data_IF_310813300930
#
_entry.id   IF_310813300930
#
_cell.length_a   1.000
_cell.length_b   1.000
_cell.length_c   1.000
_cell.angle_alpha   90.00
_cell.angle_beta   90.00
_cell.angle_gamma   90.00
#
_symmetry.space_group_name_H-M   'P 1'
#
loop_
_entity.id
_entity.type
_entity.pdbx_description
1 polymer ?
#
# COMPACT_ATOMS: atom_id res chain seq x y z
N UNK A 1 -3.27 -18.75 -12.03
CA UNK A 1 -3.99 -17.76 -11.36
C UNK A 1 -3.20 -16.32 -11.87
N UNK A 2 -4.09 -15.78 -12.28
CA UNK A 2 -3.79 -14.15 -12.93
C UNK A 2 -4.46 -13.34 -12.06
N UNK A 3 -3.84 -12.61 -10.87
CA UNK A 3 -4.18 -12.13 -9.96
C UNK A 3 -5.07 -10.69 -10.58
N UNK A 4 -5.92 -9.97 -9.95
CA UNK A 4 -7.00 -9.35 -10.60
C UNK A 4 -7.65 -9.39 -11.66
N UNK A 5 -7.48 -10.82 -12.03
CA UNK A 5 -8.21 -11.17 -13.55
C UNK A 5 -8.92 -12.11 -13.50
N UNK A 6 -10.47 -12.65 -13.78
CA UNK A 6 -11.15 -13.62 -13.80
C UNK A 6 -10.84 -14.28 -15.34
N UNK A 7 -10.47 -15.33 -15.49
CA UNK A 7 -10.74 -16.27 -16.11
C UNK A 7 -11.65 -16.49 -16.73
N UNK A 8 -11.95 -16.60 -18.56
CA UNK A 8 -12.90 -16.30 -19.15
C UNK A 8 -12.75 -17.86 -19.84
N UNK A 9 -11.75 -18.57 -20.49
CA UNK A 9 -11.36 -19.80 -21.06
C UNK A 9 -10.26 -19.88 -21.91
N UNK A 10 -10.38 -20.95 -22.52
CA UNK A 10 -9.21 -21.56 -23.49
C UNK A 10 -9.40 -20.69 -24.61
N UNK A 11 -9.01 -20.29 -25.88
CA UNK A 11 -9.40 -20.40 -26.92
C UNK A 11 -8.23 -20.95 -27.97
N UNK A 12 -9.01 -20.66 -29.33
CA UNK A 12 -8.27 -21.20 -30.10
C UNK A 12 -7.15 -20.59 -31.53
N UNK A 13 -7.46 -19.41 -30.85
CA UNK A 13 -7.04 -18.22 -31.69
C UNK A 13 -6.30 -17.19 -30.69
N UNK A 14 -5.01 -16.71 -30.99
CA UNK A 14 -4.85 -15.06 -29.57
C UNK A 14 -5.52 -13.88 -29.83
N UNK A 15 -6.59 -13.74 -31.13
CA UNK A 15 -7.59 -12.44 -30.94
C UNK A 15 -8.88 -13.16 -30.05
N UNK A 16 -8.60 -14.25 -29.52
CA UNK A 16 -10.33 -15.03 -28.69
C UNK A 16 -11.65 -14.85 -29.60
N UNK A 17 -11.48 -14.76 -30.70
CA UNK A 17 -12.51 -14.83 -31.49
C UNK A 17 -13.22 -16.34 -31.26
N UNK A 18 -14.62 -16.24 -31.08
CA UNK A 18 -15.49 -17.14 -30.95
C UNK A 18 -15.65 -17.80 -29.81
N UNK A 19 -15.97 -19.09 -29.42
CA UNK A 19 -16.48 -19.49 -27.95
C UNK A 19 -15.41 -20.18 -27.69
N UNK A 20 -15.09 -20.15 -26.22
CA UNK A 20 -13.86 -21.10 -25.32
C UNK A 20 -13.92 -22.40 -25.00
N UNK A 21 -12.89 -22.60 -25.86
CA UNK A 21 -12.82 -24.13 -25.69
C UNK A 21 -13.12 -24.93 -24.56
N UNK A 22 -14.16 -25.81 -24.22
CA UNK A 22 -14.41 -26.41 -23.65
C UNK A 22 -13.72 -28.14 -23.40
N UNK A 23 -13.57 -28.26 -24.78
CA UNK A 23 -13.19 -29.95 -24.90
C UNK A 23 -12.15 -30.08 -26.00
N UNK A 24 -11.35 -31.33 -25.38
CA UNK A 24 -10.44 -31.17 -26.69
C UNK A 24 -11.19 -33.11 -27.46
N UNK A 25 -11.07 -33.11 -28.40
CA UNK A 25 -11.67 -34.55 -28.82
C UNK A 25 -10.69 -35.40 -28.56
N UNK A 26 -10.84 -36.62 -28.10
CA UNK A 26 -10.28 -37.31 -28.67
C UNK A 26 -9.95 -38.13 -29.95
N UNK A 27 -10.07 -38.00 -31.16
CA UNK A 27 -10.04 -38.00 -32.32
C UNK A 27 -9.11 -36.77 -32.60
N UNK A 28 -9.17 -35.54 -31.99
CA UNK A 28 -8.25 -34.50 -32.67
C UNK A 28 -6.82 -34.92 -32.67
N UNK A 29 -6.34 -34.44 -33.87
CA UNK A 29 -4.54 -34.80 -33.73
C UNK A 29 -4.22 -34.07 -34.47
N UNK A 30 -2.44 -34.03 -33.89
CA UNK A 30 -1.44 -32.77 -34.68
C UNK A 30 -1.95 -32.29 -32.82
N UNK A 31 -0.04 -31.17 -32.84
CA UNK A 31 -0.03 -29.73 -31.90
C UNK A 31 -1.29 -28.82 -31.87
N UNK A 32 -1.16 -28.36 -31.22
CA UNK A 32 -2.66 -27.67 -30.93
C UNK A 32 -2.13 -26.99 -29.53
N UNK A 33 -2.26 -25.30 -30.16
CA UNK A 33 -2.34 -24.40 -29.55
C UNK A 33 -3.73 -23.78 -28.88
N UNK A 34 -3.43 -23.18 -27.35
CA UNK A 34 -4.43 -22.51 -26.96
C UNK A 34 -4.10 -21.17 -26.16
N UNK A 35 -5.02 -20.10 -26.23
CA UNK A 35 -4.72 -18.82 -25.32
C UNK A 35 -5.76 -18.96 -24.26
N UNK A 36 -5.33 -18.31 -23.07
CA UNK A 36 -5.79 -18.22 -21.83
C UNK A 36 -6.40 -16.29 -21.98
N UNK A 37 -8.08 -16.58 -22.20
CA UNK A 37 -8.13 -15.28 -22.41
C UNK A 37 -8.36 -14.71 -20.70
N UNK A 38 -7.99 -14.05 -20.22
CA UNK A 38 -8.42 -13.36 -19.07
C UNK A 38 -9.30 -11.90 -19.31
N UNK A 39 -9.96 -11.38 -18.15
CA UNK A 39 -10.81 -10.61 -18.26
C UNK A 39 -10.23 -9.44 -16.80
N UNK A 40 -9.69 -8.01 -17.00
CA UNK A 40 -9.80 -7.56 -15.70
C UNK A 40 -10.57 -7.65 -14.95
N UNK A 41 -10.94 -8.23 -13.13
CA UNK A 41 -11.79 -7.77 -12.70
C UNK A 41 -12.19 -6.29 -12.74
N UNK A 42 -13.85 -5.99 -12.72
CA UNK A 42 -14.17 -4.73 -13.08
C UNK A 42 -13.95 -3.78 -11.82
N UNK A 43 -13.51 -2.56 -11.84
CA UNK A 43 -13.65 -1.37 -10.67
C UNK A 43 -14.86 -1.55 -9.91
N UNK A 44 -14.66 -2.32 -8.62
CA UNK A 44 -15.72 -2.70 -7.45
C UNK A 44 -14.20 -1.96 -6.37
N UNK A 45 -14.98 -0.69 -5.42
CA UNK A 45 -14.88 -0.24 -4.29
C UNK A 45 -14.75 -1.80 -3.33
N UNK A 46 -13.78 -2.42 -3.06
CA UNK A 46 -13.35 -3.16 -1.80
C UNK A 46 -13.66 -3.04 -0.52
N UNK A 47 -14.39 -1.72 -0.39
CA UNK A 47 -14.25 -0.85 1.02
C UNK A 47 -15.79 -0.70 0.85
N UNK A 48 -16.59 -0.04 2.03
CA UNK A 48 -17.56 0.60 2.51
C UNK A 48 -16.71 2.04 2.85
N UNK A 49 -15.08 1.92 3.09
CA UNK A 49 -14.49 2.72 3.16
C UNK A 49 -14.83 4.46 2.34
N UNK A 50 -14.59 5.57 2.88
CA UNK A 50 -14.69 6.51 1.96
C UNK A 50 -13.45 7.16 2.00
N UNK A 51 -12.77 7.20 0.31
CA UNK A 51 -11.29 7.66 0.32
C UNK A 51 -10.57 8.98 1.11
N UNK A 52 -9.96 9.32 1.37
CA UNK A 52 -9.41 10.30 2.29
C UNK A 52 -9.00 10.34 3.97
N UNK A 53 -10.01 8.67 4.05
CA UNK A 53 -9.89 8.51 5.80
C UNK A 53 -8.31 8.59 5.85
N UNK A 54 -8.65 8.85 7.28
CA UNK A 54 -6.75 8.20 8.09
C UNK A 54 -7.05 7.13 9.11
N UNK A 55 -6.04 6.08 8.68
CA UNK A 55 -5.85 4.67 9.54
C UNK A 55 -4.95 4.72 10.12
N UNK A 56 -4.68 3.85 10.87
CA UNK A 56 -3.62 3.66 11.93
C UNK A 56 -2.86 2.42 11.88
N UNK A 57 -1.64 2.07 11.58
CA UNK A 57 -1.37 0.78 11.13
C UNK A 57 -0.39 0.48 12.43
N UNK A 58 0.35 -0.78 13.07
CA UNK A 58 1.34 -1.37 13.70
C UNK A 58 2.10 -2.00 12.75
N UNK A 59 3.23 -1.12 12.25
CA UNK A 59 4.62 -1.85 11.83
C UNK A 59 6.23 -2.28 12.84
N UNK A 60 5.43 -2.19 14.01
CA UNK A 60 6.72 -2.67 15.01
C UNK A 60 7.40 -3.81 14.23
N UNK A 61 6.99 -4.62 14.09
CA UNK A 61 7.41 -6.17 13.83
C UNK A 61 7.67 -6.31 12.19
N UNK A 62 7.42 -5.57 11.19
CA UNK A 62 7.50 -5.50 9.92
C UNK A 62 9.41 -5.66 9.48
N UNK A 63 10.20 -5.08 11.08
CA UNK A 63 11.09 -4.83 10.67
C UNK A 63 12.15 -4.00 9.67
N UNK A 64 11.39 -3.08 9.31
CA UNK A 64 11.33 -2.02 8.40
C UNK A 64 13.21 -0.93 8.19
N UNK A 65 13.69 -1.18 7.27
CA UNK A 65 15.63 -1.00 7.50
C UNK A 65 15.44 0.85 7.72
N UNK A 66 16.53 1.17 7.83
CA UNK A 66 16.80 2.45 7.93
C UNK A 66 16.53 3.08 9.31
N UNK A 67 16.68 4.83 9.72
CA UNK A 67 16.29 5.54 10.83
C UNK A 67 14.78 5.90 10.70
N UNK A 68 14.49 5.66 11.83
CA UNK A 68 12.91 5.74 12.12
C UNK A 68 12.75 7.46 11.79
N UNK A 69 12.07 7.74 11.18
CA UNK A 69 11.71 8.98 10.62
C UNK A 69 10.87 9.94 12.23
N UNK A 70 11.68 11.14 12.76
CA UNK A 70 11.44 11.62 13.56
C UNK A 70 10.13 12.42 13.31
N UNK A 71 9.49 12.76 12.08
CA UNK A 71 8.27 13.49 11.82
C UNK A 71 7.53 12.52 12.38
N UNK A 72 7.24 11.44 12.45
CA UNK A 72 6.48 10.37 12.49
C UNK A 72 5.86 10.68 14.33
N UNK A 73 4.23 10.76 14.20
CA UNK A 73 3.38 10.53 15.46
C UNK A 73 4.25 9.74 16.51
N UNK A 74 4.17 8.20 16.65
CA UNK A 74 5.02 7.52 16.85
C UNK A 74 6.28 6.95 16.62
N UNK A 75 7.78 6.74 17.21
CA UNK A 75 8.64 6.24 17.14
C UNK A 75 9.13 4.97 17.22
N UNK A 76 7.62 3.82 17.93
CA UNK A 76 8.01 2.89 17.82
C UNK A 76 7.50 1.73 16.61
N UNK A 77 6.58 2.59 16.21
CA UNK A 77 6.12 2.36 14.70
C UNK A 77 4.63 1.32 14.80
N UNK A 78 4.17 1.31 16.01
CA UNK A 78 3.05 0.29 16.81
C UNK A 78 1.64 1.85 16.23
N UNK A 79 2.20 3.04 15.56
CA UNK A 79 0.95 3.99 15.16
C UNK A 79 1.45 4.66 13.99
N UNK A 80 1.30 3.91 13.00
CA UNK A 80 1.55 4.87 11.59
C UNK A 80 0.61 5.16 10.88
N UNK A 81 0.45 6.12 10.61
CA UNK A 81 -1.43 6.95 10.06
C UNK A 81 -0.55 6.41 8.72
N UNK A 82 -1.72 6.11 7.98
CA UNK A 82 -2.01 5.96 6.15
C UNK A 82 -3.27 6.77 6.14
N UNK A 83 -3.30 6.79 5.04
CA UNK A 83 -4.35 7.54 3.77
C UNK A 83 -5.32 7.09 3.46
N UNK A 84 -6.24 6.26 3.45
CA UNK A 84 -6.77 5.93 2.38
C UNK A 84 -6.82 6.16 1.16
N UNK A 85 -6.09 5.45 -0.01
CA UNK A 85 -6.39 6.12 -1.29
C UNK A 85 -7.90 5.81 -2.24
N UNK A 86 -8.41 4.84 -1.73
CA UNK A 86 -9.65 4.00 -2.53
C UNK A 86 -8.43 3.20 -3.54
N UNK A 87 -9.30 2.43 -4.82
CA UNK A 87 -9.05 1.68 -5.53
C UNK A 87 -8.63 2.39 -6.85
N UNK A 88 -7.47 1.89 -7.13
CA UNK A 88 -6.85 2.48 -8.49
C UNK A 88 -6.31 1.27 -8.90
N UNK A 89 -6.36 1.46 -10.63
CA UNK A 89 -6.34 0.81 -11.76
C UNK A 89 -4.78 0.87 -11.97
N UNK A 90 -3.54 0.63 -11.11
CA UNK A 90 -2.46 0.97 -11.76
C UNK A 90 -1.49 -0.16 -11.50
N UNK A 91 -0.48 -0.49 -12.24
CA UNK A 91 0.03 -1.44 -12.44
C UNK A 91 1.05 -1.82 -10.87
N UNK A 92 1.43 -3.12 -10.69
CA UNK A 92 2.35 -3.14 -9.54
C UNK A 92 4.06 -4.05 -10.63
N UNK A 93 4.99 -3.70 -10.44
CA UNK A 93 6.15 -4.43 -10.77
C UNK A 93 6.08 -6.02 -10.21
N UNK A 94 6.54 -6.55 -10.81
CA UNK A 94 7.22 -7.93 -10.61
C UNK A 94 8.71 -7.99 -10.29
N UNK A 95 9.38 -6.90 -10.93
CA UNK A 95 10.85 -7.31 -11.11
C UNK A 95 11.93 -5.63 -10.97
N UNK A 96 12.67 -5.77 -10.70
CA UNK A 96 13.34 -4.19 -10.97
C UNK A 96 13.72 -3.53 -12.41
N UNK A 97 12.85 -3.96 -13.30
CA UNK A 97 12.99 -3.63 -14.58
C UNK A 97 12.06 -2.12 -15.06
N UNK A 98 12.49 -1.93 -15.64
CA UNK A 98 11.74 -0.79 -16.33
C UNK A 98 10.54 -0.76 -17.30
N UNK A 99 9.44 -0.16 -17.29
CA UNK A 99 8.52 -0.89 -18.10
C UNK A 99 7.98 0.39 -19.36
N UNK A 100 7.16 -0.16 -20.32
CA UNK A 100 6.76 1.01 -21.25
C UNK A 100 5.04 0.66 -21.14
N UNK A 101 4.69 2.15 -21.51
CA UNK A 101 3.40 1.83 -21.40
C UNK A 101 2.39 0.65 -21.86
N UNK A 102 2.86 -0.26 -22.77
CA UNK A 102 2.52 -1.01 -22.52
C UNK A 102 2.08 -2.49 -22.29
N UNK A 103 3.86 -2.69 -21.30
CA UNK A 103 3.43 -3.21 -20.35
C UNK A 103 2.48 -3.00 -19.29
N UNK A 104 2.93 -1.59 -18.81
CA UNK A 104 1.94 -1.23 -18.00
C UNK A 104 0.28 -1.51 -18.42
N UNK A 105 -0.41 -1.38 -19.25
CA UNK A 105 -1.28 -1.43 -19.59
C UNK A 105 -2.00 -3.28 -19.66
N UNK A 106 -0.89 -3.94 -19.90
CA UNK A 106 -1.68 -5.35 -19.99
C UNK A 106 -1.08 -5.73 -18.61
N UNK A 107 -0.20 -5.01 -17.56
CA UNK A 107 -0.33 -5.64 -16.43
C UNK A 107 -1.19 -4.85 -14.84
N UNK A 108 -1.79 -3.75 -15.70
CA UNK A 108 -2.69 -3.15 -14.72
C UNK A 108 -3.72 -3.90 -13.92
N UNK A 109 -3.95 -3.70 -12.91
CA UNK A 109 -4.85 -4.28 -12.27
C UNK A 109 -5.94 -3.56 -11.20
N UNK A 110 -6.95 -3.36 -10.66
CA UNK A 110 -7.37 -2.83 -10.01
C UNK A 110 -7.00 -3.22 -8.34
N UNK A 111 -6.72 -2.18 -7.41
CA UNK A 111 -6.59 -2.67 -5.87
C UNK A 111 -6.51 -1.83 -5.44
N UNK A 112 -6.83 -1.80 -4.12
CA UNK A 112 -6.96 -0.53 -3.01
C UNK A 112 -5.75 -0.38 -2.32
N UNK A 113 -5.54 0.90 -1.86
CA UNK A 113 -4.51 1.51 -1.80
C UNK A 113 -4.54 2.18 -0.19
N UNK A 114 -3.84 1.69 0.74
CA UNK A 114 -3.27 3.10 1.64
C UNK A 114 -1.71 3.70 1.70
N UNK A 115 -1.81 5.04 1.55
CA UNK A 115 -0.86 5.34 1.50
C UNK A 115 -0.26 6.23 2.92
N UNK A 116 1.37 5.75 3.19
CA UNK A 116 1.82 6.38 4.61
C UNK A 116 2.30 7.50 4.05
N UNK A 117 1.31 8.57 5.52
CA UNK A 117 1.41 10.03 5.45
C UNK A 117 2.76 10.54 5.80
N UNK A 118 3.69 9.78 6.35
CA UNK A 118 5.16 10.23 6.38
C UNK A 118 6.42 8.73 5.53
N UNK A 119 7.32 9.14 5.40
CA UNK A 119 8.38 8.47 5.11
C UNK A 119 8.52 7.67 6.90
N UNK A 120 8.31 6.34 6.62
CA UNK A 120 8.44 5.18 7.81
C UNK A 120 9.64 5.49 8.35
N UNK A 121 10.69 4.95 7.19
CA UNK A 121 12.06 5.38 7.74
C UNK A 121 12.91 6.31 6.64
N UNK A 122 14.28 6.59 7.28
CA UNK A 122 14.74 7.41 6.47
C UNK A 122 16.14 6.97 6.29
N UNK A 123 17.59 7.49 5.87
CA UNK A 123 18.73 6.87 5.49
C UNK A 123 18.48 5.81 4.96
N UNK A 124 17.91 5.19 3.82
CA UNK A 124 17.49 3.52 3.93
C UNK A 124 17.89 3.66 2.25
N UNK A 125 19.07 2.83 1.86
CA UNK A 125 19.16 2.57 0.07
C UNK A 125 17.82 1.80 -0.29
N UNK A 126 17.48 1.61 -1.38
CA UNK A 126 16.57 1.05 -2.26
C UNK A 126 17.21 -0.44 -2.27
N UNK A 127 18.46 -0.96 -2.27
CA UNK A 127 18.80 -2.35 -1.98
C UNK A 127 18.17 -3.07 -0.49
N UNK A 128 18.91 -1.92 0.38
CA UNK A 128 17.94 -2.58 1.75
C UNK A 128 16.48 -2.74 1.95
N UNK A 129 15.44 -1.93 1.53
CA UNK A 129 14.04 -2.38 1.38
C UNK A 129 14.14 -3.40 0.64
N UNK A 130 14.76 -3.75 -0.83
CA UNK A 130 14.74 -4.54 -1.46
C UNK A 130 14.86 -6.32 -0.78
N UNK A 131 16.18 -5.76 0.10
CA UNK A 131 16.69 -7.45 0.42
C UNK A 131 15.55 -7.74 1.92
N UNK A 132 15.04 -6.81 2.16
CA UNK A 132 14.00 -7.15 3.45
C UNK A 132 12.24 -7.62 2.65
N UNK A 133 12.22 -7.38 1.48
CA UNK A 133 10.99 -7.69 0.60
C UNK A 133 9.86 -6.55 0.52
N UNK A 134 10.59 -5.06 1.04
CA UNK A 134 9.64 -3.97 1.40
C UNK A 134 9.75 -3.36 -0.36
N UNK A 135 10.47 -3.55 -1.29
CA UNK A 135 10.18 -2.89 -2.94
C UNK A 135 8.82 -3.68 -3.12
N UNK A 136 8.62 -4.73 -3.46
CA UNK A 136 7.68 -5.55 -4.43
C UNK A 136 6.55 -6.39 -3.59
N UNK A 137 6.79 -6.53 -2.27
CA UNK A 137 5.62 -6.86 -1.34
C UNK A 137 6.05 -7.67 -0.43
N UNK A 138 5.80 -7.24 1.05
CA UNK A 138 5.72 -8.08 2.46
C UNK A 138 4.47 -8.65 2.68
N UNK A 139 4.27 -9.59 3.02
CA UNK A 139 2.80 -10.21 3.97
C UNK A 139 2.49 -9.21 5.18
N UNK A 140 1.51 -9.01 5.49
CA UNK A 140 1.03 -8.31 6.65
C UNK A 140 -0.34 -8.43 7.10
N UNK A 141 -0.34 -8.40 8.44
CA UNK A 141 -1.86 -8.60 8.85
C UNK A 141 -1.77 -7.72 9.74
N UNK A 142 -3.40 -7.28 9.80
CA UNK A 142 -3.59 -6.47 10.76
C UNK A 142 -5.54 -6.69 11.14
N UNK A 143 -5.60 -6.59 12.19
CA UNK A 143 -7.18 -6.35 12.22
C UNK A 143 -7.72 -7.71 11.65
N UNK A 144 -7.56 -9.18 11.84
CA UNK A 144 -7.62 -9.95 10.99
C UNK A 144 -7.31 -10.05 9.68
N UNK A 145 -7.11 -8.91 8.67
CA UNK A 145 -7.48 -8.09 7.26
C UNK A 145 -5.40 -8.73 6.58
N UNK A 146 -5.71 -8.99 5.36
CA UNK A 146 -4.14 -9.30 5.12
C UNK A 146 -4.07 -8.34 3.96
N UNK A 147 -2.80 -7.69 4.29
CA UNK A 147 -2.47 -6.73 3.01
C UNK A 147 -1.35 -7.27 2.93
N UNK A 148 -0.36 -6.20 1.48
CA UNK A 148 0.61 -6.36 1.20
C UNK A 148 1.17 -5.08 1.16
N UNK A 149 2.70 -5.41 2.13
CA UNK A 149 3.31 -4.21 2.39
C UNK A 149 4.28 -3.85 1.50
N UNK A 150 4.43 -2.57 0.93
CA UNK A 150 5.58 -2.77 -0.03
C UNK A 150 6.00 -0.76 -0.88
N UNK A 151 6.81 -0.81 -1.42
CA UNK A 151 7.11 0.64 -2.19
C UNK A 151 5.58 0.50 -3.63
N UNK A 152 5.37 1.93 -3.68
CA UNK A 152 4.24 2.00 -4.71
C UNK A 152 5.06 2.15 -6.26
N UNK A 153 4.54 1.89 -7.09
CA UNK A 153 5.20 2.24 -8.96
C UNK A 153 4.89 3.57 -8.51
N UNK A 154 5.59 4.69 -9.36
CA UNK A 154 6.07 6.00 -9.34
C UNK A 154 6.40 6.13 -10.52
N UNK A 155 6.67 5.51 -11.48
CA UNK A 155 7.23 5.51 -13.31
C UNK A 155 8.86 5.39 -13.33
N UNK A 156 9.06 4.85 -14.39
CA UNK A 156 10.58 5.07 -15.03
C UNK A 156 10.95 6.14 -15.13
N UNK A 157 10.67 6.90 -15.72
CA UNK A 157 10.95 8.25 -16.11
C UNK A 157 9.71 9.59 -15.70
N UNK A 158 10.20 10.98 -16.23
CA UNK A 158 9.28 12.05 -15.85
C UNK A 158 8.83 12.59 -17.14
N UNK A 159 7.73 13.23 -17.37
CA UNK A 159 7.18 13.89 -18.43
C UNK A 159 7.63 14.92 -18.89
N UNK A 160 7.98 15.83 -17.68
CA UNK A 160 7.93 17.35 -17.73
C UNK A 160 8.97 17.75 -16.58
N UNK A 161 9.26 19.22 -16.32
CA UNK A 161 9.87 19.66 -15.27
C UNK A 161 9.24 20.15 -14.17
N UNK A 162 9.57 20.42 -12.87
CA UNK A 162 9.75 20.62 -11.82
C UNK A 162 7.78 21.01 -11.45
N UNK A 163 7.56 20.08 -10.59
CA UNK A 163 5.51 20.41 -10.20
C UNK A 163 4.90 19.89 -10.68
N UNK A 164 5.16 19.65 -12.19
CA UNK A 164 4.12 19.12 -13.08
C UNK A 164 5.03 18.05 -13.53
N UNK A 165 5.82 17.13 -12.71
CA UNK A 165 5.86 15.93 -13.68
C UNK A 165 5.30 14.91 -13.39
N UNK A 166 4.79 14.11 -14.29
CA UNK A 166 4.40 12.85 -14.00
C UNK A 166 5.08 11.71 -14.21
N UNK A 167 5.13 10.37 -13.91
CA UNK A 167 5.68 9.61 -14.39
C UNK A 167 5.39 8.95 -16.01
N UNK A 168 6.31 8.56 -15.95
CA UNK A 168 6.24 6.98 -17.64
C UNK A 168 6.43 5.80 -16.94
N UNK A 169 6.07 4.84 -17.00
CA UNK A 169 4.43 4.90 -17.53
C UNK A 169 3.49 5.70 -16.80
N UNK A 170 2.66 6.12 -17.17
CA UNK A 170 1.60 7.19 -16.79
C UNK A 170 0.68 6.14 -15.70
N UNK A 171 0.75 4.94 -15.75
CA UNK A 171 -0.37 4.02 -15.29
C UNK A 171 0.53 3.73 -13.96
N UNK A 172 0.93 4.50 -13.16
CA UNK A 172 2.07 4.44 -11.81
C UNK A 172 0.59 4.69 -10.69
N UNK A 173 1.44 4.10 -9.58
CA UNK A 173 0.46 4.53 -8.27
C UNK A 173 0.33 5.90 -7.79
N UNK A 174 1.16 6.15 -8.08
CA UNK A 174 1.70 7.52 -7.21
C UNK A 174 0.97 8.44 -8.37
N UNK A 175 1.04 8.30 -9.40
CA UNK A 175 0.13 9.93 -10.03
C UNK A 175 -1.45 9.46 -10.05
N UNK A 176 -1.94 8.07 -10.32
CA UNK A 176 -3.10 7.78 -9.49
C UNK A 176 -3.77 8.23 -8.81
N UNK A 177 -2.98 7.94 -7.51
CA UNK A 177 -3.45 8.80 -6.15
C UNK A 177 -3.40 10.27 -6.60
N UNK A 178 -2.42 10.63 -6.44
CA UNK A 178 -2.55 12.26 -6.84
C UNK A 178 -3.45 12.88 -7.40
N UNK A 179 -3.98 11.97 -8.70
CA UNK A 179 -5.36 12.52 -9.83
C UNK A 179 -6.65 12.48 -8.85
N UNK A 180 -6.57 11.62 -8.09
CA UNK A 180 -7.60 11.33 -7.34
C UNK A 180 -7.87 12.55 -6.39
N UNK A 181 -6.88 12.76 -5.65
CA UNK A 181 -6.49 13.97 -4.60
C UNK A 181 -4.90 14.39 -4.27
N UNK A 182 -4.60 15.58 -4.34
CA UNK A 182 -3.14 15.39 -4.02
C UNK A 182 -3.02 15.78 -2.70
N UNK A 183 -3.52 15.99 -1.73
CA UNK A 183 -3.85 15.71 -0.57
C UNK A 183 -3.78 14.29 0.69
N UNK A 184 -3.64 13.71 -0.50
CA UNK A 184 -3.67 11.99 0.04
C UNK A 184 -2.49 11.92 -0.17
N UNK A 185 -0.89 12.43 -0.60
CA UNK A 185 0.43 12.49 -0.38
C UNK A 185 1.10 13.37 0.60
N UNK A 186 0.89 13.43 1.76
CA UNK A 186 1.02 13.92 2.84
C UNK A 186 2.42 14.40 2.77
N UNK A 187 3.42 15.30 3.28
CA UNK A 187 4.59 15.42 4.30
C UNK A 187 5.58 14.81 3.23
N UNK A 188 5.46 15.29 1.55
CA UNK A 188 6.14 15.36 1.01
C UNK A 188 7.61 16.12 0.86
N UNK A 189 7.48 17.42 1.01
CA UNK A 189 8.33 18.46 1.61
C UNK A 189 9.69 18.16 2.13
N UNK A 190 10.87 18.01 1.10
CA UNK A 190 12.26 18.07 1.39
C UNK A 190 12.42 16.76 1.48
N UNK A 191 11.49 15.35 1.19
CA UNK A 191 11.68 13.93 1.41
C UNK A 191 11.74 13.13 -0.16
N UNK A 192 11.98 12.40 -0.54
CA UNK A 192 12.23 11.84 -1.53
C UNK A 192 11.68 10.64 -0.94
N UNK A 193 10.67 9.59 -2.06
CA UNK A 193 10.27 8.00 -1.50
C UNK A 193 10.97 7.36 -2.63
N UNK A 194 11.33 6.31 -2.18
CA UNK A 194 11.88 5.22 -3.31
C UNK A 194 10.48 4.64 -3.84
N UNK A 195 10.25 4.10 -5.06
CA UNK A 195 9.42 3.71 -5.89
C UNK A 195 9.70 2.36 -6.20
N UNK A 196 8.90 1.27 -6.83
CA UNK A 196 9.48 0.01 -6.95
C UNK A 196 10.60 0.11 -8.57
N UNK A 197 10.53 1.25 -9.28
CA UNK A 197 10.68 1.35 -10.60
C UNK A 197 12.55 1.62 -10.47
N UNK A 198 12.85 0.65 -11.79
CA UNK A 198 14.07 1.52 -12.11
C UNK A 198 13.83 2.57 -13.07
N UNK A 199 14.83 3.66 -13.11
CA UNK A 199 14.74 4.72 -14.35
C UNK A 199 15.45 4.08 -15.48
N UNK A 200 14.96 4.75 -16.52
CA UNK A 200 15.27 4.44 -18.15
C UNK A 200 16.67 3.99 -18.00
N UNK A 201 17.16 4.56 -17.64
CA UNK A 201 19.20 4.42 -18.03
C UNK A 201 19.69 3.07 -16.78
N UNK A 202 18.68 2.00 -16.48
CA UNK A 202 18.89 0.72 -15.65
C UNK A 202 19.56 0.89 -14.75
N UNK A 203 20.54 1.71 -13.88
CA UNK A 203 21.06 1.57 -12.73
C UNK A 203 20.33 2.48 -11.64
N UNK A 204 20.18 3.80 -11.62
CA UNK A 204 19.15 4.49 -10.66
C UNK A 204 17.63 3.87 -10.80
N UNK A 205 17.11 4.26 -9.49
CA UNK A 205 16.26 3.85 -8.74
C UNK A 205 15.21 5.06 -9.14
N UNK A 206 13.54 4.99 -8.79
CA UNK A 206 12.76 6.04 -9.10
C UNK A 206 12.29 6.58 -7.78
N UNK A 207 12.14 8.03 -7.59
CA UNK A 207 11.95 8.61 -6.16
C UNK A 207 10.87 9.85 -6.59
N UNK A 208 10.01 10.23 -5.79
CA UNK A 208 9.10 10.87 -6.25
C UNK A 208 9.22 11.63 -4.61
N UNK A 209 8.65 12.81 -4.87
CA UNK A 209 8.88 14.15 -3.56
C UNK A 209 9.64 15.09 -3.97
N UNK A 210 10.09 15.81 -2.67
CA UNK A 210 11.02 16.59 -2.44
C UNK A 210 10.15 17.86 -2.67
N UNK A 211 10.52 18.32 -3.83
CA UNK A 211 10.20 19.94 -4.53
C UNK A 211 8.92 19.93 -4.60
N UNK A 212 7.83 18.92 -5.03
CA UNK A 212 6.77 18.73 -4.94
C UNK A 212 6.17 17.32 -4.89
N UNK A 213 5.05 17.61 -4.60
CA UNK A 213 4.16 15.70 -4.29
C UNK A 213 4.48 15.23 -5.91
N UNK A 214 4.71 15.41 -7.27
CA UNK A 214 4.62 14.73 -8.01
C UNK A 214 6.02 15.04 -8.67
N UNK A 215 7.09 15.37 -7.88
CA UNK A 215 8.16 15.80 -8.39
C UNK A 215 9.09 14.62 -8.80
N UNK A 216 9.78 13.93 -10.01
CA UNK A 216 10.45 13.02 -10.01
C UNK A 216 11.87 12.83 -10.04
N UNK A 217 12.47 11.91 -9.45
CA UNK A 217 13.91 11.82 -9.37
C UNK A 217 14.39 10.64 -9.31
N UNK A 218 15.98 10.65 -9.33
CA UNK A 218 16.25 9.21 -9.49
C UNK A 218 17.65 8.86 -8.19
N UNK A 219 18.04 7.74 -8.38
CA UNK A 219 19.28 7.24 -7.29
C UNK A 219 19.72 6.15 -7.45
N UNK A 220 21.26 6.39 -6.98
CA UNK A 220 21.44 4.70 -6.64
C UNK A 220 20.86 3.87 -6.31
N UNK A 221 20.93 2.92 -6.50
CA UNK A 221 19.93 1.83 -5.23
C UNK A 221 20.85 1.51 -4.16
N UNK A 222 21.99 1.99 -4.26
CA UNK A 222 22.59 1.63 -2.89
C UNK A 222 22.61 3.14 -1.94
N UNK A 223 22.18 4.39 -2.89
CA UNK A 223 22.00 5.34 -1.98
C UNK A 223 21.39 5.49 -0.61
N UNK A 224 22.27 5.94 0.65
CA UNK A 224 21.27 6.04 1.82
C UNK A 224 21.57 7.60 1.89
N UNK A 225 20.57 8.41 2.08
CA UNK A 225 20.80 9.44 2.28
C UNK A 225 19.48 9.97 3.13
N UNK A 226 19.89 11.07 4.48
CA UNK A 226 18.53 11.44 5.26
C UNK A 226 17.47 12.01 4.40
N UNK A 227 17.42 12.48 3.54
CA UNK A 227 16.22 13.16 2.77
C UNK A 227 16.15 11.83 1.62
N UNK A 228 16.05 10.87 1.64
CA UNK A 228 15.30 9.44 0.82
C UNK A 228 15.09 8.43 1.86
N UNK A 229 13.69 7.77 1.72
CA UNK A 229 12.84 7.43 2.86
C UNK A 229 12.02 5.99 2.07
N UNK A 230 11.34 5.31 2.92
CA UNK A 230 10.54 4.45 2.59
C UNK A 230 9.45 5.15 2.69
N UNK A 231 8.59 5.20 2.14
CA UNK A 231 6.88 5.59 2.17
C UNK A 231 6.42 4.11 1.60
N UNK A 232 5.87 3.44 2.69
CA UNK A 232 5.13 2.63 2.42
C UNK A 232 3.40 2.54 1.28
N UNK A 233 3.10 1.59 0.85
CA UNK A 233 1.42 1.26 0.70
C UNK A 233 1.47 0.37 1.15
N UNK A 234 -0.14 -0.18 1.48
CA UNK A 234 -0.82 -1.01 2.28
C UNK A 234 -1.35 -1.86 1.02
N UNK A 235 -1.49 -2.43 0.45
CA UNK A 235 -2.61 -2.94 -1.19
C UNK A 235 -3.10 -4.08 -0.32
N UNK A 236 -4.00 -4.11 -1.15
CA UNK A 236 -5.53 -5.20 -0.40
C UNK A 236 -6.73 -5.91 -2.06
N UNK A 237 -5.62 -7.05 -2.58
CA UNK A 237 -6.08 -7.81 -3.63
C UNK A 237 -7.42 -8.76 -3.37
N UNK A 238 -7.69 -9.37 -1.97
CA UNK A 238 -8.15 -10.20 -2.07
C UNK A 238 -9.62 -10.19 -1.56
N UNK A 239 -10.54 -10.13 -2.52
CA UNK A 239 -11.97 -9.83 -2.94
C UNK A 239 -12.84 -11.00 -1.90
N UNK A 240 -12.37 -12.26 -1.22
CA UNK A 240 -13.10 -13.16 -0.67
C UNK A 240 -12.65 -12.63 1.09
N UNK A 241 -11.49 -11.29 1.14
CA UNK A 241 -11.32 -10.87 2.39
C UNK A 241 -12.03 -9.63 2.82
N UNK A 242 -12.90 -9.24 1.73
CA UNK A 242 -13.31 -7.86 1.80
C UNK A 242 -14.74 -7.23 1.06
N UNK A 243 -15.75 -8.82 1.21
CA UNK A 243 -17.09 -8.61 1.27
C UNK A 243 -17.36 -7.21 1.89
N UNK A 244 -18.32 -6.22 1.67
CA UNK A 244 -18.68 -5.30 1.95
C UNK A 244 -19.13 -5.13 3.46
N UNK A 245 -19.65 -6.44 3.90
CA UNK A 245 -19.97 -6.60 5.07
C UNK A 245 -18.25 -7.31 5.88
N UNK A 246 -17.50 -6.74 5.37
CA UNK A 246 -16.04 -7.71 5.89
C UNK A 246 -15.37 -6.54 6.74
N UNK A 247 -15.66 -5.25 6.56
CA UNK A 247 -14.62 -4.80 7.60
C UNK A 247 -15.89 -3.92 8.43
N UNK A 248 -14.58 -3.49 9.83
CA UNK A 248 -15.24 -2.41 10.37
C UNK A 248 -14.35 -1.47 10.75
N UNK A 249 -14.32 0.04 10.86
CA UNK A 249 -13.52 0.55 11.93
C UNK A 249 -13.51 1.04 12.74
N UNK A 250 -12.97 0.65 14.14
CA UNK A 250 -12.74 0.80 15.39
C UNK A 250 -12.23 2.05 15.31
N UNK A 251 -13.01 2.91 16.39
CA UNK A 251 -12.43 4.50 16.72
C UNK A 251 -11.81 4.63 18.34
N UNK A 252 -10.75 4.23 18.72
CA UNK A 252 -9.70 4.64 20.05
C UNK A 252 -10.07 6.13 20.34
N UNK A 253 -10.61 5.90 21.20
CA UNK A 253 -10.55 7.57 22.00
C UNK A 253 -9.95 7.86 23.34
N UNK A 254 -9.43 8.59 23.20
CA UNK A 254 -7.73 8.49 23.77
C UNK A 254 -8.26 9.21 25.44
N UNK A 255 -9.12 9.55 25.36
CA UNK A 255 -9.96 10.26 26.62
C UNK A 255 -9.02 11.32 27.20
N UNK A 256 -8.70 12.40 26.29
CA UNK A 256 -7.80 13.98 26.62
C UNK A 256 -6.58 13.48 26.54
N UNK A 257 -5.98 11.57 26.34
CA UNK A 257 -4.40 11.57 25.76
C UNK A 257 -4.02 12.00 24.36
N UNK A 258 -2.95 11.77 23.71
CA UNK A 258 -2.35 12.26 22.97
C UNK A 258 -1.37 11.31 22.13
N UNK A 259 -1.48 11.03 20.90
CA UNK A 259 -0.60 10.61 19.93
C UNK A 259 0.06 11.64 19.23
N UNK A 260 1.65 11.76 19.68
CA UNK A 260 2.12 12.66 18.85
C UNK A 260 1.91 14.11 18.82
N UNK A 261 1.36 14.52 20.00
CA UNK A 261 0.68 15.79 20.55
C UNK A 261 -0.94 16.22 19.61
N UNK A 262 -1.35 15.39 19.01
CA UNK A 262 -2.32 15.01 18.79
C UNK A 262 -3.81 14.00 19.83
N UNK A 263 -4.70 15.11 19.98
CA UNK A 263 -5.84 14.00 20.94
C UNK A 263 -6.72 13.74 20.39
N UNK A 264 -7.14 13.94 18.64
CA UNK A 264 -7.80 13.37 17.65
C UNK A 264 -7.88 11.85 17.93
N UNK A 265 -8.93 11.44 18.42
CA UNK A 265 -9.25 9.70 17.96
C UNK A 265 -8.40 9.11 16.88
N UNK A 266 -7.94 7.46 17.23
CA UNK A 266 -7.06 6.99 16.25
C UNK A 266 -8.44 6.05 15.47
N UNK A 267 -8.40 5.77 14.31
CA UNK A 267 -9.40 4.90 13.83
C UNK A 267 -8.31 3.51 13.36
N UNK A 268 -8.60 2.44 13.31
CA UNK A 268 -8.25 1.06 12.91
C UNK A 268 -9.17 0.59 12.19
N UNK A 269 -8.74 -0.63 11.34
CA UNK A 269 -9.49 -1.23 10.75
C UNK A 269 -9.19 -2.77 10.81
N UNK A 270 -10.70 -3.48 11.47
CA UNK A 270 -10.74 -4.68 11.76
C UNK A 270 -11.55 -5.84 10.95
N UNK A 271 -11.40 -6.83 10.56
CA UNK A 271 -12.53 -7.69 10.25
C UNK A 271 -14.02 -7.59 11.02
N UNK A 272 -14.65 -7.70 10.01
CA UNK A 272 -16.26 -7.72 10.99
C UNK A 272 -16.20 -9.16 11.46
N UNK A 273 -17.01 -9.14 12.54
CA UNK A 273 -17.36 -10.40 12.82
C UNK A 273 -16.09 -11.58 13.43
N UNK A 274 -15.09 -11.08 13.72
CA UNK A 274 -13.71 -11.37 14.10
C UNK A 274 -13.04 -10.62 15.80
N UNK A 275 -12.36 -11.17 15.95
CA UNK A 275 -11.98 -10.50 17.18
C UNK A 275 -10.22 -10.03 16.76
N UNK A 276 -9.74 -8.87 17.39
CA UNK A 276 -8.94 -8.36 17.07
C UNK A 276 -8.08 -8.12 18.12
N UNK A 277 -6.55 -7.90 18.64
CA UNK A 277 -5.54 -7.77 19.56
C UNK A 277 -5.77 -6.25 20.27
N UNK A 278 -6.21 -5.93 21.24
CA UNK A 278 -5.70 -4.60 21.91
C UNK A 278 -5.06 -4.03 21.53
N UNK A 279 -4.26 -2.77 21.19
CA UNK A 279 -3.20 -2.21 20.73
C UNK A 279 -2.87 -1.75 22.13
N UNK A 280 -1.35 -1.80 22.16
CA UNK A 280 -0.28 -1.39 22.78
C UNK A 280 -0.67 0.32 23.03
N UNK A 281 0.20 0.80 24.59
CA UNK A 281 0.21 2.46 24.48
C UNK A 281 1.64 2.78 24.15
N UNK A 282 2.17 2.15 23.37
CA UNK A 282 3.64 2.68 23.18
C UNK A 282 2.95 3.92 22.09
N UNK A 283 4.06 5.41 22.30
CA UNK A 283 4.03 6.68 21.67
C UNK A 283 2.52 7.27 22.19
N UNK A 284 1.78 7.07 23.02
CA UNK A 284 0.55 7.65 23.32
C UNK A 284 1.00 8.26 24.94
N UNK A 285 0.61 9.09 25.05
CA UNK A 285 0.85 9.99 26.21
C UNK A 285 -0.67 10.45 26.83
N UNK A 286 -0.57 10.74 28.22
CA UNK A 286 -1.62 10.53 29.46
C UNK A 286 -2.21 11.97 29.32
N UNK A 287 -3.70 12.03 29.50
CA UNK A 287 -4.13 13.63 29.48
C UNK A 287 -3.57 14.85 30.41
N UNK A 288 -2.40 14.15 31.50
CA UNK A 288 -1.45 15.22 31.82
C UNK A 288 -0.15 15.38 31.46
N UNK A 289 0.22 14.77 30.34
CA UNK A 289 1.17 14.62 29.44
C UNK A 289 2.15 13.98 30.01
N UNK A 290 2.74 13.29 31.01
CA UNK A 290 2.98 12.62 31.37
C UNK A 290 3.24 11.05 30.59
N UNK A 291 4.28 10.83 30.14
CA UNK A 291 4.34 9.22 29.57
C UNK A 291 4.24 8.33 30.93
N UNK A 292 3.01 7.42 31.17
CA UNK A 292 3.09 6.68 32.10
C UNK A 292 2.14 5.23 31.80
N UNK A 293 1.97 4.69 32.42
CA UNK A 293 1.52 3.25 32.30
C UNK A 293 -0.42 3.32 31.94
N UNK A 294 -0.09 3.32 30.53
CA UNK A 294 -1.30 3.33 30.10
C UNK A 294 -1.97 1.84 30.89
N UNK A 295 -3.39 1.71 31.73
CA UNK A 295 -3.84 0.57 32.08
C UNK A 295 -4.19 -0.23 31.90
N UNK A 296 -5.76 0.23 30.86
CA UNK A 296 -6.73 -0.34 29.85
C UNK A 296 -7.46 -0.09 28.74
N UNK A 297 -7.59 -0.32 27.93
CA UNK A 297 -9.00 0.08 26.89
C UNK A 297 -10.39 0.02 28.37
N UNK A 298 -11.12 0.87 27.31
CA UNK A 298 -12.53 0.45 27.52
C UNK A 298 -13.38 0.38 26.53
N UNK A 299 -14.04 -0.65 26.05
CA UNK A 299 -14.44 -1.33 25.24
C UNK A 299 -16.30 0.01 25.11
N UNK A 300 -17.03 -0.36 24.57
CA UNK A 300 -18.65 0.16 23.98
C UNK A 300 -19.36 -0.58 25.01
N UNK A 301 -18.83 -2.11 25.02
CA UNK A 301 -19.46 -2.71 26.07
C UNK A 301 -19.48 -2.93 27.36
N UNK A 302 -18.32 -1.84 27.52
CA UNK A 302 -18.28 -1.81 29.69
C UNK A 302 -17.06 -2.45 29.80
N UNK A 303 -16.76 -3.38 29.13
CA UNK A 303 -15.60 -4.21 29.85
C UNK A 303 -14.33 -3.38 29.48
N UNK A 304 -13.10 -3.98 30.15
CA UNK A 304 -11.98 -3.46 30.46
C UNK A 304 -10.89 -4.47 29.40
N UNK A 305 -10.04 -3.92 28.75
CA UNK A 305 -9.10 -4.53 27.53
C UNK A 305 -7.54 -4.24 27.93
N UNK A 306 -6.89 -5.04 28.55
CA UNK A 306 -5.41 -4.82 28.35
C UNK A 306 -5.01 -4.40 27.34
N UNK A 307 -3.74 -3.91 26.99
CA UNK A 307 -2.62 -4.35 25.68
C UNK A 307 -2.68 -5.78 25.69
N UNK A 308 -2.83 -6.80 24.11
CA UNK A 308 -2.54 -7.77 24.13
C UNK A 308 -4.20 -8.69 23.93
N UNK A 309 -5.01 -8.21 24.73
CA UNK A 309 -6.21 -8.98 25.21
C UNK A 309 -6.99 -8.75 24.02
N UNK A 310 -7.59 -10.24 23.52
CA UNK A 310 -8.37 -10.20 22.78
C UNK A 310 -9.49 -9.52 22.89
N UNK A 311 -10.22 -8.96 21.71
CA UNK A 311 -11.12 -7.80 21.71
C UNK A 311 -12.29 -8.32 20.63
N UNK A 312 -13.76 -8.49 21.01
CA UNK A 312 -15.03 -9.39 20.54
C UNK A 312 -15.50 -8.11 19.16
#
# INVERSE_FOLDING_TARGET
>A
TYTGHTFIGWYADSSFSGNPVTTISATDTGNKAYWAKWEANGYQEQFSLTPGGRYYFDLSAMDVPGTVNDKLPDKSLHWVPFTYAGTVNAYKLASAQATTEEYAKENAYDHSLFIADYAVTNTVSWNNLNDANLIFGKDYQSGGVNYTLRAPSVGSDSTGSDGSMRGKPQSNEWDKILDKDSDYIKNWSGMFFWGQDNATDASPRAVRGFNSARYWGSYSATSSRPYVGFRPVLEILNADTLHSDGLKVVTLDLGGGKLGGSSDAIQIIVKNNSTFTAPVSDGLTRPDGVSGNFFKWRGSNGKFYAPGDSVP
#
